data_IF_266560141442
#
_entry.id   IF_266560141442
#
_cell.length_a   1.000
_cell.length_b   1.000
_cell.length_c   1.000
_cell.angle_alpha   90.00
_cell.angle_beta   90.00
_cell.angle_gamma   90.00
#
_symmetry.space_group_name_H-M   'P 1'
#
loop_
_entity.id
_entity.type
_entity.pdbx_description
1 polymer ?
#
# COMPACT_ATOMS: atom_id res chain seq x y z
N UNK A 1 2.78 6.76 18.10
CA UNK A 1 1.86 5.61 18.19
C UNK A 1 1.95 4.87 17.11
N UNK A 2 2.01 3.73 17.12
CA UNK A 2 1.67 3.02 15.25
C UNK A 2 0.13 2.96 15.63
N UNK A 3 -1.19 3.54 16.36
CA UNK A 3 -2.39 3.25 16.24
C UNK A 3 -3.16 4.29 15.15
N UNK A 4 -4.08 4.01 14.43
CA UNK A 4 -4.66 3.96 13.29
C UNK A 4 -5.16 5.57 13.87
N UNK A 5 -5.16 6.61 13.15
CA UNK A 5 -5.27 8.03 13.46
C UNK A 5 -6.76 8.13 13.72
N UNK A 6 -7.93 8.48 14.63
CA UNK A 6 -8.85 8.72 14.81
C UNK A 6 -9.48 9.42 13.11
N UNK A 7 -11.03 9.11 13.12
CA UNK A 7 -11.62 10.06 12.08
C UNK A 7 -11.44 11.62 12.66
N UNK A 8 -11.93 11.86 13.76
CA UNK A 8 -11.88 13.35 14.69
C UNK A 8 -10.90 13.77 14.91
N UNK A 9 -9.70 13.32 14.75
CA UNK A 9 -8.49 14.03 14.68
C UNK A 9 -8.03 14.41 13.25
N UNK A 10 -8.21 13.50 12.30
CA UNK A 10 -8.26 14.21 10.95
C UNK A 10 -9.62 15.02 10.34
N UNK A 11 -10.50 14.96 10.55
CA UNK A 11 -11.40 16.41 10.51
C UNK A 11 -10.81 17.48 10.91
N UNK A 12 -10.23 17.28 12.46
CA UNK A 12 -10.29 18.64 13.54
C UNK A 12 -8.81 19.31 12.49
N UNK A 13 -7.90 18.34 12.05
CA UNK A 13 -6.66 19.05 10.95
C UNK A 13 -6.91 19.27 9.49
N UNK A 14 -8.08 19.29 9.27
CA UNK A 14 -8.67 19.43 7.58
C UNK A 14 -9.48 20.71 8.23
N UNK A 15 -9.65 21.24 9.34
CA UNK A 15 -10.43 22.46 9.94
C UNK A 15 -8.80 23.32 9.99
N UNK A 16 -8.38 22.78 11.10
CA UNK A 16 -7.28 23.92 11.21
C UNK A 16 -6.10 23.82 10.19
N UNK A 17 -6.10 23.52 9.03
CA UNK A 17 -5.30 23.51 8.00
C UNK A 17 -6.42 24.45 7.01
N UNK A 18 -7.43 24.30 7.32
CA UNK A 18 -8.72 25.33 6.07
C UNK A 18 -8.14 24.51 4.88
N UNK A 19 -8.83 23.28 4.42
CA UNK A 19 -8.73 22.87 3.17
C UNK A 19 -10.02 23.11 2.67
N UNK A 20 -9.84 23.33 1.76
CA UNK A 20 -11.29 23.20 0.77
C UNK A 20 -11.48 22.49 -0.33
N UNK A 21 -12.33 21.67 0.14
CA UNK A 21 -13.04 20.55 -0.89
C UNK A 21 -13.76 20.92 -1.77
N UNK A 22 -13.15 20.45 -3.02
CA UNK A 22 -14.00 20.68 -4.26
C UNK A 22 -14.65 19.49 -4.83
N UNK A 23 -15.98 20.04 -4.89
CA UNK A 23 -17.25 19.01 -5.09
C UNK A 23 -17.27 17.97 -6.45
N UNK A 24 -16.23 18.27 -7.37
CA UNK A 24 -15.71 18.23 -8.68
C UNK A 24 -14.68 17.13 -9.04
N UNK A 25 -14.03 17.47 -8.19
CA UNK A 25 -12.74 16.49 -7.71
C UNK A 25 -12.99 15.19 -7.63
N UNK A 26 -11.96 14.31 -7.81
CA UNK A 26 -12.38 12.82 -7.75
C UNK A 26 -11.74 12.77 -5.91
N UNK A 27 -12.45 11.97 -5.35
CA UNK A 27 -12.10 11.63 -3.79
C UNK A 27 -10.59 11.25 -3.68
N UNK A 28 -10.18 10.12 -4.14
CA UNK A 28 -8.54 9.62 -3.90
C UNK A 28 -7.67 10.73 -4.96
N UNK A 29 -8.13 11.60 -5.47
CA UNK A 29 -6.77 12.66 -6.03
C UNK A 29 -7.22 13.86 -4.86
N UNK A 30 -8.38 14.03 -4.36
CA UNK A 30 -8.42 15.06 -3.33
C UNK A 30 -7.72 14.70 -1.98
N UNK A 31 -8.01 13.34 -1.49
CA UNK A 31 -7.70 13.10 0.04
C UNK A 31 -5.61 13.14 -0.22
N UNK A 32 -5.47 12.69 -1.81
CA UNK A 32 -3.71 13.19 -1.21
C UNK A 32 -3.13 14.49 -1.47
N UNK A 33 -3.91 15.44 -1.69
CA UNK A 33 -3.85 16.75 -1.67
C UNK A 33 -3.88 16.90 -0.10
N UNK A 34 -5.10 16.51 0.48
CA UNK A 34 -5.64 16.82 1.81
C UNK A 34 -4.62 16.09 2.62
N UNK A 35 -4.07 15.12 2.65
CA UNK A 35 -3.03 14.33 3.51
C UNK A 35 -1.81 15.21 3.71
N UNK A 36 -1.17 15.63 2.51
CA UNK A 36 0.25 16.42 2.87
C UNK A 36 -0.35 17.63 2.98
N UNK A 37 -1.50 18.18 3.00
CA UNK A 37 -1.56 19.42 3.98
C UNK A 37 -1.99 19.01 5.33
N UNK A 38 -1.94 18.29 5.91
CA UNK A 38 -2.64 17.80 7.28
C UNK A 38 -1.00 17.35 7.81
N UNK A 39 -0.22 16.70 7.16
CA UNK A 39 0.86 16.31 7.57
C UNK A 39 1.77 17.29 8.51
N UNK A 40 1.54 18.49 8.02
CA UNK A 40 2.20 19.54 8.57
C UNK A 40 1.78 19.24 10.36
N UNK A 41 0.74 19.12 10.74
CA UNK A 41 -0.10 19.17 12.49
C UNK A 41 -0.06 18.11 12.81
N UNK A 42 -0.59 17.52 12.21
CA UNK A 42 -0.33 15.82 12.22
C UNK A 42 0.57 14.96 11.66
N UNK A 43 1.17 14.36 12.83
CA UNK A 43 2.86 13.81 12.61
C UNK A 43 2.24 12.19 11.45
N UNK A 44 1.61 12.49 10.29
CA UNK A 44 1.35 11.37 9.54
C UNK A 44 2.60 10.43 8.80
N UNK A 45 3.31 9.96 9.61
CA UNK A 45 4.04 8.63 8.92
C UNK A 45 3.04 7.52 8.13
N UNK A 46 3.18 7.70 6.80
CA UNK A 46 3.03 6.92 5.63
C UNK A 46 4.01 5.59 5.98
N UNK A 47 3.83 5.00 7.11
CA UNK A 47 4.85 3.63 7.63
C UNK A 47 4.80 2.83 6.15
N UNK A 48 5.83 3.21 5.32
CA UNK A 48 5.97 2.03 4.31
C UNK A 48 6.47 1.15 4.92
N UNK A 49 6.56 -0.74 4.06
CA UNK A 49 7.16 -1.41 4.67
C UNK A 49 7.41 -2.25 3.40
N UNK A 50 9.03 -2.72 3.84
CA UNK A 50 9.44 -3.84 2.47
C UNK A 50 8.93 -4.89 3.06
N UNK A 51 8.53 -5.81 1.74
CA UNK A 51 8.23 -7.24 1.60
C UNK A 51 9.01 -7.83 0.62
N UNK A 52 9.64 -9.00 1.06
CA UNK A 52 10.01 -10.04 0.07
C UNK A 52 8.69 -11.19 -0.35
N UNK A 53 8.52 -11.23 -1.70
CA UNK A 53 7.33 -12.24 -1.90
C UNK A 53 8.54 -12.91 -3.14
N UNK A 54 7.42 -14.68 -3.22
CA UNK A 54 7.75 -15.59 -3.89
C UNK A 54 6.71 -15.78 -4.80
N UNK A 55 6.14 -15.68 -5.90
CA UNK A 55 4.89 -16.28 -6.31
C UNK A 55 5.15 -17.31 -7.80
N UNK A 56 4.54 -18.11 -7.49
CA UNK A 56 4.93 -19.75 -8.12
C UNK A 56 5.02 -19.10 -9.51
N UNK A 57 5.17 -19.99 -10.81
CA UNK A 57 5.05 -19.80 -12.04
C UNK A 57 3.42 -19.48 -12.64
N UNK A 58 2.63 -20.94 -12.40
CA UNK A 58 1.29 -20.88 -13.01
C UNK A 58 0.33 -19.85 -12.45
N UNK A 59 0.98 -18.44 -10.94
CA UNK A 59 -0.32 -17.40 -10.81
C UNK A 59 0.60 -16.09 -11.23
N UNK A 60 1.86 -15.61 -11.60
CA UNK A 60 3.01 -15.18 -11.96
C UNK A 60 2.32 -13.82 -12.37
N UNK A 61 1.29 -14.22 -14.37
CA UNK A 61 0.96 -13.74 -14.92
C UNK A 61 -0.81 -12.56 -14.53
N UNK A 62 -1.43 -13.28 -13.22
CA UNK A 62 -2.02 -12.62 -12.13
C UNK A 62 -1.81 -11.87 -11.26
N UNK A 63 -0.97 -12.40 -10.16
CA UNK A 63 -0.66 -11.91 -9.00
C UNK A 63 0.57 -10.52 -9.50
N UNK A 64 1.28 -10.92 -10.45
CA UNK A 64 2.39 -10.01 -10.84
C UNK A 64 1.84 -8.08 -10.96
N UNK A 65 0.48 -8.33 -11.94
CA UNK A 65 -0.34 -7.30 -11.91
C UNK A 65 -1.40 -6.44 -10.88
N UNK A 66 -1.40 -7.32 -9.66
CA UNK A 66 -1.82 -6.77 -8.59
C UNK A 66 -0.63 -6.20 -7.36
N UNK A 67 0.91 -6.80 -7.83
CA UNK A 67 1.40 -6.33 -6.85
C UNK A 67 1.89 -4.65 -7.53
N UNK A 68 2.04 -4.77 -8.64
CA UNK A 68 2.22 -3.54 -9.58
C UNK A 68 1.05 -2.27 -9.16
N UNK A 69 -0.09 -2.43 -9.16
CA UNK A 69 -1.57 -2.22 -8.71
C UNK A 69 -1.68 -1.16 -7.14
N UNK A 70 -0.94 -2.18 -5.83
CA UNK A 70 -0.77 -1.77 -4.91
C UNK A 70 0.67 -1.19 -4.51
N UNK A 71 1.54 -1.71 -4.73
CA UNK A 71 3.15 -1.27 -4.17
C UNK A 71 3.96 -1.24 -5.09
N UNK A 72 4.83 -0.46 -5.00
CA UNK A 72 6.20 -0.09 -5.41
C UNK A 72 7.06 -1.10 -5.24
N UNK A 73 7.46 -1.93 -6.52
CA UNK A 73 8.33 -2.92 -7.05
C UNK A 73 9.99 -2.14 -6.85
N UNK A 74 10.73 -2.71 -5.98
CA UNK A 74 12.46 -1.95 -6.05
C UNK A 74 13.07 -3.12 -6.45
N UNK A 75 12.81 -4.31 -6.70
CA UNK A 75 13.68 -5.33 -7.19
C UNK A 75 12.64 -6.28 -7.78
N UNK A 76 12.90 -6.89 -8.40
CA UNK A 76 12.51 -8.25 -9.11
C UNK A 76 13.47 -9.10 -9.56
N UNK A 77 13.06 -10.91 -9.70
CA UNK A 77 14.04 -11.67 -9.98
C UNK A 77 13.51 -12.62 -10.31
N UNK A 78 13.58 -13.16 -11.89
CA UNK A 78 12.39 -13.91 -12.36
C UNK A 78 13.80 -15.37 -12.03
N UNK A 79 13.21 -16.72 -10.84
CA UNK A 79 13.27 -17.52 -10.96
C UNK A 79 13.70 -19.03 -12.02
N UNK A 80 15.26 -19.33 -11.93
CA UNK A 80 14.71 -20.70 -13.14
C UNK A 80 13.51 -21.71 -13.54
N UNK A 81 12.99 -21.73 -12.07
CA UNK A 81 11.72 -22.60 -12.28
C UNK A 81 10.37 -21.66 -12.26
N UNK A 82 10.51 -20.74 -13.27
CA UNK A 82 9.46 -19.98 -13.35
C UNK A 82 8.99 -19.35 -13.02
N UNK A 83 9.27 -19.06 -11.34
CA UNK A 83 8.97 -18.44 -10.11
C UNK A 83 9.35 -16.75 -10.19
N UNK A 84 8.14 -15.67 -9.58
CA UNK A 84 8.63 -14.64 -9.80
C UNK A 84 9.11 -14.48 -8.03
N UNK A 85 10.36 -13.66 -7.61
CA UNK A 85 10.84 -12.75 -6.88
C UNK A 85 10.39 -11.36 -6.46
N UNK A 86 10.25 -10.56 -6.09
CA UNK A 86 10.45 -9.41 -5.96
C UNK A 86 10.32 -9.10 -4.44
N UNK A 87 11.33 -7.84 -4.29
CA UNK A 87 11.01 -6.73 -2.81
C UNK A 87 10.22 -5.90 -3.37
N UNK A 88 8.71 -5.63 -2.60
CA UNK A 88 7.91 -4.57 -2.69
C UNK A 88 7.62 -3.96 -1.50
N UNK A 89 7.83 -2.41 -1.87
CA UNK A 89 7.14 -1.76 -1.23
C UNK A 89 5.82 -1.13 -1.13
N UNK A 90 5.26 -1.52 0.33
CA UNK A 90 3.15 -0.95 0.84
C UNK A 90 3.56 0.23 1.67
N UNK A 91 2.09 0.66 1.90
CA UNK A 91 2.03 1.42 2.77
C UNK A 91 1.60 0.40 3.85
N UNK A 92 1.73 0.83 4.89
CA UNK A 92 1.56 -0.45 6.07
C UNK A 92 -0.02 -0.74 5.97
N UNK A 93 -0.63 0.32 5.77
CA UNK A 93 -2.48 0.58 6.04
C UNK A 93 -2.90 -0.62 5.02
N UNK A 94 -2.28 -0.92 4.30
CA UNK A 94 -2.65 -1.71 2.98
C UNK A 94 -1.75 -3.25 2.85
N UNK A 95 -1.03 -3.27 4.07
CA UNK A 95 -1.06 -4.53 4.50
C UNK A 95 -1.67 -5.67 4.68
N UNK A 96 -2.65 -5.12 5.22
CA UNK A 96 -3.80 -7.12 5.07
C UNK A 96 -4.62 -6.67 3.89
N UNK A 97 -5.10 -5.66 3.41
CA UNK A 97 -5.83 -6.32 1.74
C UNK A 97 -4.81 -6.52 0.75
N UNK A 98 -3.08 -6.46 0.79
CA UNK A 98 -2.94 -6.98 0.13
C UNK A 98 -2.27 -8.82 0.25
N UNK A 99 -2.15 -8.86 1.42
CA UNK A 99 -2.38 -10.25 1.56
C UNK A 99 -3.26 -11.02 1.22
N UNK A 100 -4.57 -10.11 1.44
CA UNK A 100 -5.71 -10.95 1.17
C UNK A 100 -5.99 -11.51 -0.11
N UNK A 101 -6.05 -10.20 -1.30
CA UNK A 101 -5.78 -10.24 -2.22
C UNK A 101 -4.67 -11.28 -3.36
N UNK A 102 -3.53 -11.11 -2.62
CA UNK A 102 -2.49 -11.84 -2.94
C UNK A 102 -2.70 -13.30 -2.37
N UNK A 103 -2.85 -13.42 -1.60
CA UNK A 103 -3.43 -15.17 -0.99
C UNK A 103 -5.09 -15.55 -2.01
N UNK A 104 -5.89 -14.40 -2.13
CA UNK A 104 -6.63 -15.07 -3.57
C UNK A 104 -6.37 -15.39 -4.92
N UNK A 105 -5.91 -14.54 -5.24
CA UNK A 105 -4.97 -14.61 -6.43
C UNK A 105 -4.08 -16.03 -6.48
N UNK A 106 -3.23 -15.98 -6.05
CA UNK A 106 -2.49 -17.47 -6.03
C UNK A 106 -2.63 -18.64 -4.90
N UNK A 107 -4.23 -18.67 -4.49
CA UNK A 107 -4.54 -19.72 -4.07
C UNK A 107 -3.73 -20.46 -2.77
N UNK A 108 -3.29 -19.28 -2.04
CA UNK A 108 -2.53 -19.19 -0.60
C UNK A 108 -1.10 -19.82 -0.96
N UNK A 109 -0.54 -19.93 -2.09
CA UNK A 109 0.69 -20.88 -2.38
C UNK A 109 2.20 -19.37 -2.76
N UNK A 110 1.58 -18.03 -2.58
CA UNK A 110 2.75 -17.01 -2.51
C UNK A 110 3.29 -16.94 -1.51
N UNK A 111 4.50 -17.21 -1.02
CA UNK A 111 5.54 -16.78 -0.22
C UNK A 111 5.98 -15.28 0.15
N UNK A 112 5.08 -14.71 1.82
CA UNK A 112 5.87 -13.57 1.72
C UNK A 112 6.34 -13.43 3.33
N UNK A 113 7.62 -12.64 3.30
CA UNK A 113 8.40 -12.36 4.53
C UNK A 113 8.61 -10.63 4.42
N UNK A 114 7.72 -10.32 5.45
CA UNK A 114 9.01 -8.52 5.84
C UNK A 114 9.65 -8.57 6.06
N UNK A 115 10.31 -7.64 5.60
CA UNK A 115 11.61 -6.99 5.21
C UNK A 115 11.50 -6.33 6.73
N UNK A 116 12.90 -6.29 7.91
CA UNK A 116 13.10 -5.07 8.32
C UNK A 116 14.33 -3.94 8.19
#
# INVERSE_FOLDING_TARGET
TGLPIPALRVEQAMDEVGVSIDPFEDAEIQARRVIEAIKSIVPLKIESMRIAIKIPSRYVGKAYNLVLGIGNVEREEWQKDGSWVGIVTIPAGLHGEFIDKLGKVTEGEAQVKILK
#
